data_IF_263480619738
#
_entry.id   IF_263480619738
#
_cell.length_a   1.000
_cell.length_b   1.000
_cell.length_c   1.000
_cell.angle_alpha   90.00
_cell.angle_beta   90.00
_cell.angle_gamma   90.00
#
_symmetry.space_group_name_H-M   'P 1'
#
loop_
_entity.id
_entity.type
_entity.pdbx_description
1 polymer ?
#
# COMPACT_ATOMS: atom_id res chain seq x y z
N UNK A 1 -14.04 16.36 -6.25
CA UNK A 1 -13.15 16.70 -5.35
C UNK A 1 -12.57 15.38 -5.38
N UNK A 2 -11.01 15.61 -5.27
CA UNK A 2 -10.41 14.45 -5.09
C UNK A 2 -9.53 14.40 -3.95
N UNK A 3 -9.92 13.39 -3.62
CA UNK A 3 -9.51 13.24 -2.13
C UNK A 3 -8.01 12.29 -2.05
N UNK A 4 -7.16 13.21 -1.00
CA UNK A 4 -5.94 12.96 -1.20
C UNK A 4 -5.81 12.08 0.20
N UNK A 5 -4.93 11.01 0.29
CA UNK A 5 -4.59 10.23 1.97
C UNK A 5 -3.13 10.75 2.45
N UNK A 6 -2.86 11.18 3.57
CA UNK A 6 -1.74 11.36 3.86
C UNK A 6 -1.23 10.73 4.83
N UNK A 7 -0.26 9.87 4.25
CA UNK A 7 0.72 8.46 5.36
C UNK A 7 1.87 9.73 5.68
N UNK A 8 1.78 9.08 7.23
CA UNK A 8 3.11 9.17 8.03
C UNK A 8 4.69 9.25 7.63
N UNK A 9 5.40 9.96 8.02
CA UNK A 9 6.96 9.61 7.41
C UNK A 9 7.39 8.13 7.97
N UNK A 10 7.60 7.55 7.23
CA UNK A 10 8.47 6.27 7.02
C UNK A 10 10.00 6.28 7.30
N UNK A 11 10.77 5.62 8.07
CA UNK A 11 12.01 5.71 8.46
C UNK A 11 12.19 4.10 7.51
N UNK A 12 13.77 4.70 6.65
CA UNK A 12 14.35 3.32 6.09
C UNK A 12 15.04 2.34 7.03
N UNK A 13 15.08 1.09 6.68
CA UNK A 13 16.02 0.17 7.38
C UNK A 13 17.60 0.46 6.87
N UNK A 14 17.98 -0.28 8.15
CA UNK A 14 19.73 -0.07 7.96
C UNK A 14 19.69 -0.65 6.20
N UNK A 15 21.01 -0.04 5.63
CA UNK A 15 21.25 -0.95 4.37
C UNK A 15 21.72 -2.44 4.69
N UNK A 16 22.10 -2.74 5.97
CA UNK A 16 22.96 -4.52 6.08
C UNK A 16 21.46 -4.85 6.14
N UNK A 17 20.42 -4.92 6.16
CA UNK A 17 18.85 -5.55 6.53
C UNK A 17 18.12 -5.31 5.22
N UNK A 18 18.39 -4.73 4.15
CA UNK A 18 17.62 -4.31 2.72
C UNK A 18 18.93 -4.88 1.73
N UNK A 19 18.38 -5.06 0.66
CA UNK A 19 19.27 -5.46 -0.60
C UNK A 19 18.56 -5.82 -1.64
N UNK A 20 19.18 -5.16 -2.96
CA UNK A 20 18.46 -5.73 -4.07
C UNK A 20 18.52 -6.88 -4.53
N UNK A 21 17.52 -7.84 -3.69
CA UNK A 21 17.06 -9.11 -4.52
C UNK A 21 15.63 -9.57 -4.63
N UNK A 22 15.11 -10.59 -4.73
CA UNK A 22 14.25 -11.31 -5.25
C UNK A 22 13.32 -11.79 -3.81
N UNK A 23 14.09 -11.55 -2.73
CA UNK A 23 13.51 -11.56 -1.26
C UNK A 23 12.94 -10.26 -1.31
N UNK A 24 13.73 -9.06 -1.35
CA UNK A 24 12.76 -7.77 -0.59
C UNK A 24 11.54 -7.66 -1.91
N UNK A 25 11.31 -8.41 -2.59
CA UNK A 25 10.11 -8.26 -3.59
C UNK A 25 9.34 -9.49 -3.19
N UNK A 26 9.49 -10.38 -2.32
CA UNK A 26 8.84 -11.32 -1.72
C UNK A 26 7.89 -10.92 -0.85
N UNK A 27 8.59 -10.35 -0.15
CA UNK A 27 8.31 -9.65 1.55
C UNK A 27 7.07 -8.90 1.24
N UNK A 28 6.99 -7.73 -0.17
CA UNK A 28 5.66 -7.03 -0.47
C UNK A 28 4.23 -8.07 -0.12
N UNK A 29 4.89 -9.21 -0.79
CA UNK A 29 3.58 -10.16 -1.23
C UNK A 29 3.33 -10.50 0.31
N UNK A 30 4.10 -10.85 1.01
CA UNK A 30 3.66 -11.75 2.48
C UNK A 30 3.08 -10.50 3.19
N UNK A 31 3.19 -8.99 3.74
CA UNK A 31 3.15 -8.21 3.75
C UNK A 31 1.57 -7.66 3.64
N UNK A 32 1.33 -8.10 2.10
CA UNK A 32 0.06 -7.71 1.66
C UNK A 32 -0.82 -9.12 1.91
N UNK A 33 -0.33 -10.48 2.24
CA UNK A 33 -1.60 -11.25 2.87
C UNK A 33 -1.89 -11.31 3.66
N UNK A 34 -0.66 -10.61 5.04
CA UNK A 34 -1.02 -10.40 6.25
C UNK A 34 -2.51 -9.27 6.59
N UNK A 35 -2.15 -7.95 5.64
CA UNK A 35 -3.32 -6.94 5.51
C UNK A 35 -4.68 -7.74 4.80
N UNK A 36 -4.58 -8.73 4.26
CA UNK A 36 -5.83 -9.26 3.27
C UNK A 36 -6.27 -10.26 4.52
N UNK A 37 -5.74 -10.94 5.45
CA UNK A 37 -6.02 -11.70 6.35
C UNK A 37 -6.26 -10.57 7.08
N UNK A 38 -5.63 -9.84 7.91
CA UNK A 38 -6.45 -8.80 8.87
C UNK A 38 -7.73 -8.28 8.43
N UNK A 39 -8.08 -7.93 7.15
CA UNK A 39 -9.18 -7.08 6.47
C UNK A 39 -10.54 -8.50 6.77
N UNK A 40 -10.05 -9.39 6.33
CA UNK A 40 -10.93 -10.49 6.11
C UNK A 40 -11.53 -10.77 7.34
N UNK A 41 -11.02 -10.71 8.60
CA UNK A 41 -11.24 -10.84 9.71
C UNK A 41 -11.97 -10.02 10.74
N UNK A 42 -11.78 -9.29 10.10
CA UNK A 42 -12.37 -7.36 10.63
C UNK A 42 -13.73 -7.40 9.84
N UNK A 43 -14.20 -8.04 8.99
CA UNK A 43 -15.06 -8.30 7.87
C UNK A 43 -16.00 -8.83 8.56
N UNK A 44 -15.42 -9.88 9.50
CA UNK A 44 -16.18 -11.14 10.38
C UNK A 44 -16.90 -10.84 11.23
N UNK A 45 -16.07 -9.34 12.13
CA UNK A 45 -16.42 -9.26 13.35
C UNK A 45 -17.42 -8.49 13.57
N UNK A 46 -18.86 -9.18 13.98
CA UNK A 46 -19.81 -8.20 14.45
C UNK A 46 -19.82 -7.03 15.04
N UNK A 47 -19.00 -5.92 14.78
CA UNK A 47 -19.42 -4.44 15.44
C UNK A 47 -18.47 -4.66 16.76
N UNK A 48 -18.27 -5.39 17.71
CA UNK A 48 -17.99 -5.18 19.23
C UNK A 48 -16.76 -4.60 19.48
N UNK A 49 -15.89 -4.76 18.33
CA UNK A 49 -14.42 -4.76 18.28
C UNK A 49 -13.97 -3.63 17.20
N UNK A 50 -14.66 -2.65 16.59
CA UNK A 50 -13.93 -1.81 15.48
C UNK A 50 -13.04 -1.14 15.82
N UNK A 51 -12.64 -0.49 16.38
CA UNK A 51 -10.67 0.38 17.60
C UNK A 51 -10.15 -0.58 17.54
N UNK A 52 -9.96 -2.04 17.40
CA UNK A 52 -9.13 -2.74 17.36
C UNK A 52 -9.12 -2.98 15.93
N UNK A 53 -10.01 -3.93 15.31
CA UNK A 53 -9.99 -3.43 14.17
C UNK A 53 -9.03 -2.99 13.01
N UNK A 54 -9.24 -1.39 13.10
CA UNK A 54 -8.88 -0.34 12.70
C UNK A 54 -7.20 -0.18 12.81
N UNK A 55 -7.24 -0.27 14.44
CA UNK A 55 -5.41 -0.10 15.12
C UNK A 55 -4.57 -1.46 14.33
N UNK A 56 -5.12 -2.85 14.10
CA UNK A 56 -4.71 -3.75 13.51
C UNK A 56 -4.36 -3.56 12.04
N UNK A 57 -5.47 -3.02 11.46
CA UNK A 57 -5.26 -2.93 9.83
C UNK A 57 -4.25 -1.99 9.70
N UNK A 58 -4.30 -0.53 10.87
CA UNK A 58 -3.75 0.52 10.71
C UNK A 58 -1.77 0.06 10.82
N UNK A 59 -1.93 -0.74 11.46
CA UNK A 59 -0.82 -1.50 11.65
C UNK A 59 0.01 -2.25 10.33
N UNK A 60 -0.58 -2.86 9.61
CA UNK A 60 -0.78 -3.67 8.66
C UNK A 60 -0.26 -3.12 7.06
N UNK A 61 -0.61 -1.32 7.44
CA UNK A 61 -0.62 -0.95 5.98
C UNK A 61 0.43 0.24 6.36
N UNK A 62 0.85 0.06 7.47
CA UNK A 62 2.29 0.68 8.04
C UNK A 62 3.06 0.04 7.85
N UNK A 63 3.26 -1.87 8.01
CA UNK A 63 4.33 -2.44 7.43
C UNK A 63 4.19 -2.50 6.38
N UNK A 64 3.26 -2.99 5.41
CA UNK A 64 3.27 -2.87 4.16
C UNK A 64 4.04 -1.63 3.34
N UNK A 65 4.09 0.05 3.93
CA UNK A 65 4.08 0.89 3.60
C UNK A 65 6.08 1.12 3.92
N UNK A 66 5.96 0.52 5.19
CA UNK A 66 7.38 0.30 5.63
C UNK A 66 8.48 -0.55 4.38
N UNK A 67 7.86 -1.84 4.14
CA UNK A 67 7.96 -2.61 3.24
C UNK A 67 8.25 -2.00 1.70
N UNK A 68 7.24 -1.48 1.26
CA UNK A 68 7.52 -0.93 -0.43
C UNK A 68 8.69 0.48 -0.01
N UNK A 69 9.04 1.34 0.95
CA UNK A 69 9.43 2.31 1.13
C UNK A 69 11.18 1.41 0.99
N UNK A 70 11.45 0.15 1.83
CA UNK A 70 12.81 -0.40 2.18
C UNK A 70 12.85 -0.67 0.07
N UNK A 71 11.84 -1.48 -0.27
CA UNK A 71 12.20 -1.39 -1.60
C UNK A 71 12.04 -0.56 -2.69
N UNK A 72 12.09 0.32 -2.44
CA UNK A 72 12.23 1.43 -3.16
C UNK A 72 13.63 1.86 -2.85
N UNK A 73 14.53 1.96 -1.89
CA UNK A 73 15.53 2.19 -1.88
C UNK A 73 16.20 1.14 -1.64
N UNK A 74 16.47 -0.26 -1.84
CA UNK A 74 17.04 -1.24 -2.19
C UNK A 74 17.08 -0.79 -3.67
N UNK A 75 16.25 -0.81 -4.52
CA UNK A 75 15.94 -0.65 -5.80
C UNK A 75 16.44 0.80 -6.71
N UNK A 76 17.21 1.76 -5.95
CA UNK A 76 17.03 2.91 -5.74
C UNK A 76 16.22 4.06 -7.00
N UNK A 77 14.73 3.64 -6.51
CA UNK A 77 13.71 4.28 -6.97
C UNK A 77 13.63 5.21 -5.81
N UNK A 78 14.17 6.61 -6.73
CA UNK A 78 13.58 8.56 -6.19
C UNK A 78 12.22 8.34 -6.21
N UNK A 79 12.01 9.56 -5.03
CA UNK A 79 10.82 10.20 -4.83
C UNK A 79 10.39 10.85 -6.33
N UNK A 80 11.36 11.09 -6.83
CA UNK A 80 10.95 11.74 -7.96
C UNK A 80 10.20 10.32 -9.38
N UNK A 81 11.32 9.25 -9.44
CA UNK A 81 10.33 8.40 -10.21
C UNK A 81 8.63 8.11 -9.49
N UNK A 82 8.54 7.58 -8.37
CA UNK A 82 7.18 7.78 -7.96
C UNK A 82 6.12 8.87 -8.62
N UNK A 83 6.72 10.15 -8.12
CA UNK A 83 5.81 11.13 -8.83
C UNK A 83 5.42 11.29 -10.20
N UNK A 84 6.53 10.85 -11.04
CA UNK A 84 6.53 10.73 -12.55
C UNK A 84 5.27 9.66 -12.90
N UNK A 85 5.41 8.17 -12.28
CA UNK A 85 5.14 7.04 -12.36
C UNK A 85 3.44 7.60 -11.58
N UNK A 86 3.10 8.62 -11.03
CA UNK A 86 1.77 8.82 -10.50
C UNK A 86 1.14 9.49 -11.17
N UNK A 87 1.61 10.45 -11.47
CA UNK A 87 1.66 11.17 -12.88
C UNK A 87 0.85 10.36 -14.19
N UNK A 88 1.67 9.56 -14.31
CA UNK A 88 1.20 8.65 -15.40
C UNK A 88 -0.18 7.51 -15.32
N UNK A 89 -0.28 7.34 -13.84
CA UNK A 89 -0.94 6.07 -13.40
C UNK A 89 -2.55 6.96 -13.28
N UNK A 90 -2.28 8.52 -13.16
CA UNK A 90 -3.41 9.38 -13.11
C UNK A 90 -4.63 9.40 -13.84
N UNK A 91 -3.26 9.57 -15.31
CA UNK A 91 -4.11 9.94 -16.66
C UNK A 91 -4.73 8.62 -16.88
N UNK A 92 -4.33 7.36 -16.80
CA UNK A 92 -4.76 6.32 -17.34
C UNK A 92 -6.16 6.14 -16.47
N UNK A 93 -6.36 6.43 -15.06
CA UNK A 93 -6.84 6.50 -14.24
C UNK A 93 -8.45 7.35 -14.22
N UNK A 94 -7.95 8.20 -15.20
CA UNK A 94 -9.05 9.73 -15.17
C UNK A 94 -9.70 8.63 -16.24
N UNK A 95 -9.26 8.54 -17.66
CA UNK A 95 -9.51 7.45 -18.92
C UNK A 95 -10.33 6.77 -18.20
N UNK A 96 -10.09 6.15 -17.61
CA UNK A 96 -10.81 4.94 -16.67
C UNK A 96 -12.46 5.25 -15.89
N UNK A 97 -12.16 6.28 -15.88
CA UNK A 97 -13.41 7.07 -15.29
C UNK A 97 -13.42 6.77 -13.47
N UNK A 98 -12.06 6.13 -12.91
CA UNK A 98 -11.88 5.72 -11.78
C UNK A 98 -12.12 7.27 -10.52
N UNK A 99 -11.85 8.51 -11.00
CA UNK A 99 -11.90 9.65 -10.37
C UNK A 99 -13.78 10.64 -10.24
N UNK A 100 -14.51 9.20 -10.53
CA UNK A 100 -16.04 9.61 -11.11
C UNK A 100 -17.01 8.82 -10.26
N UNK A 101 -18.03 9.33 -10.00
CA UNK A 101 -19.08 8.07 -9.45
C UNK A 101 -19.37 7.20 -10.34
N UNK A 102 -19.20 6.12 -10.18
CA UNK A 102 -19.64 4.49 -10.50
C UNK A 102 -19.79 3.56 -9.47
N UNK A 103 -20.27 2.37 -9.98
CA UNK A 103 -19.99 0.91 -9.38
C UNK A 103 -18.73 0.71 -9.34
N UNK A 104 -18.30 0.03 -8.03
CA UNK A 104 -17.43 -0.51 -7.96
C UNK A 104 -17.09 -1.90 -9.02
N UNK A 105 -15.97 -1.37 -9.63
CA UNK A 105 -15.73 -2.94 -10.89
C UNK A 105 -14.69 -3.76 -10.64
N UNK A 106 -15.32 -5.17 -10.62
CA UNK A 106 -14.00 -5.92 -10.01
C UNK A 106 -12.71 -5.05 -10.52
N UNK A 107 -11.71 -5.60 -9.98
CA UNK A 107 -10.08 -5.31 -10.36
C UNK A 107 -10.23 -6.37 -11.09
N UNK A 108 -10.25 -5.95 -12.53
CA UNK A 108 -9.48 -6.76 -13.60
C UNK A 108 -7.97 -6.26 -13.27
N UNK A 109 -7.10 -7.07 -13.19
CA UNK A 109 -5.58 -7.58 -13.71
C UNK A 109 -5.30 -7.17 -15.35
#
# INVERSE_FOLDING_TARGET
>A
MSTTYDFPEIRLFHPCRQRRDKWQALKILEETSELVETAKQSLKSNGGERTQWQDMLAYDVCDLLQTLANFCDAYQISPNHLALAMHRLDRVSEDRGMFGPGERTRMHR
#
